data_IF_839624180179
#
_entry.id   IF_839624180179
#
_cell.length_a   1.000
_cell.length_b   1.000
_cell.length_c   1.000
_cell.angle_alpha   90.00
_cell.angle_beta   90.00
_cell.angle_gamma   90.00
#
_symmetry.space_group_name_H-M   'P 1'
#
loop_
_entity.id
_entity.type
_entity.pdbx_description
1 polymer ?
#
# COMPACT_ATOMS: atom_id res chain seq x y z
N UNK A 1 -1.10 -19.20 4.44
CA UNK A 1 -1.90 -18.51 3.80
C UNK A 1 -0.56 -17.13 3.72
N UNK A 2 -0.04 -17.07 4.92
CA UNK A 2 0.83 -15.84 5.56
C UNK A 2 2.36 -16.50 5.45
N UNK A 3 2.48 -17.45 5.22
CA UNK A 3 4.08 -17.60 4.43
C UNK A 3 4.58 -18.09 5.79
N UNK A 4 4.17 -18.82 6.96
CA UNK A 4 4.50 -18.93 8.67
C UNK A 4 5.24 -20.00 8.61
N UNK A 5 4.84 -21.00 7.92
CA UNK A 5 4.46 -22.78 7.99
C UNK A 5 5.58 -23.13 9.25
N UNK A 6 7.04 -22.66 7.92
CA UNK A 6 8.68 -23.00 9.15
C UNK A 6 8.63 -22.49 10.22
N UNK A 7 7.67 -21.41 10.55
CA UNK A 7 7.72 -20.89 11.67
C UNK A 7 7.02 -21.01 12.54
N UNK A 8 5.84 -21.59 12.84
CA UNK A 8 4.79 -22.29 13.16
C UNK A 8 5.18 -22.46 14.92
N UNK A 9 6.26 -23.34 14.94
CA UNK A 9 6.92 -23.84 16.64
C UNK A 9 7.36 -22.94 16.85
N UNK A 10 7.70 -21.90 16.47
CA UNK A 10 9.10 -20.57 17.26
C UNK A 10 7.84 -19.70 17.85
N UNK A 11 8.20 -19.24 19.44
CA UNK A 11 7.65 -18.10 20.00
C UNK A 11 7.36 -16.80 19.08
N UNK A 12 6.35 -16.28 19.44
CA UNK A 12 6.37 -14.75 18.68
C UNK A 12 7.60 -13.95 19.20
N UNK A 13 7.62 -14.08 20.55
CA UNK A 13 8.77 -12.56 21.38
C UNK A 13 10.00 -13.32 20.40
N UNK A 14 10.40 -14.12 19.29
CA UNK A 14 11.63 -14.19 18.98
C UNK A 14 11.81 -14.34 17.28
N UNK A 15 10.87 -13.49 16.77
CA UNK A 15 10.40 -13.61 15.54
C UNK A 15 11.05 -11.97 15.27
N UNK A 16 11.33 -12.23 13.37
CA UNK A 16 11.72 -11.12 13.18
C UNK A 16 9.88 -9.83 13.41
N UNK A 17 10.61 -8.37 12.59
CA UNK A 17 9.19 -7.65 13.37
C UNK A 17 8.11 -7.70 12.01
N UNK A 18 9.01 -7.94 10.78
CA UNK A 18 7.84 -8.56 9.10
C UNK A 18 7.03 -9.96 9.69
N UNK A 19 7.52 -10.73 10.06
CA UNK A 19 7.59 -12.39 10.74
C UNK A 19 5.87 -12.22 11.37
N UNK A 20 6.81 -10.84 12.77
CA UNK A 20 5.09 -10.73 13.82
C UNK A 20 4.19 -10.10 13.02
N UNK A 21 4.32 -9.03 12.05
CA UNK A 21 3.40 -8.63 11.11
C UNK A 21 2.56 -9.76 10.61
N UNK A 22 2.96 -10.68 9.73
CA UNK A 22 2.53 -11.55 9.22
C UNK A 22 1.78 -12.77 10.21
N UNK A 23 2.24 -12.59 11.61
CA UNK A 23 1.15 -13.44 12.12
C UNK A 23 0.53 -12.39 12.64
N UNK A 24 0.14 -11.29 12.57
CA UNK A 24 -0.87 -10.39 13.19
C UNK A 24 -2.08 -10.48 11.80
N UNK A 25 -1.32 -10.50 11.00
CA UNK A 25 -2.46 -10.91 9.76
C UNK A 25 -3.45 -11.75 9.71
N UNK A 26 -2.52 -13.02 10.34
CA UNK A 26 -2.87 -14.21 10.38
C UNK A 26 -4.00 -14.97 10.96
N UNK A 27 -3.94 -13.72 12.34
CA UNK A 27 -4.82 -13.85 13.22
C UNK A 27 -6.36 -13.19 13.17
N UNK A 28 -6.04 -12.09 12.53
CA UNK A 28 -7.10 -10.93 12.00
C UNK A 28 -8.46 -12.00 10.39
N UNK A 29 -7.32 -12.49 10.14
CA UNK A 29 -7.83 -13.51 9.24
C UNK A 29 -8.89 -14.91 10.01
N UNK A 30 -8.01 -15.49 10.85
CA UNK A 30 -8.47 -16.10 11.57
C UNK A 30 -10.10 -16.35 11.64
N UNK A 31 -10.92 -15.34 11.78
CA UNK A 31 -12.35 -15.52 11.49
C UNK A 31 -13.09 -15.75 10.56
N UNK A 32 -12.46 -15.78 9.43
CA UNK A 32 -13.14 -15.33 8.30
C UNK A 32 -13.66 -14.33 8.05
N UNK A 33 -13.20 -13.05 8.10
CA UNK A 33 -13.45 -11.61 8.39
C UNK A 33 -13.97 -11.20 6.70
N UNK A 34 -15.21 -10.60 6.49
CA UNK A 34 -15.79 -9.95 4.91
C UNK A 34 -14.70 -8.99 4.90
N UNK A 35 -14.46 -7.56 5.89
CA UNK A 35 -13.50 -6.69 5.87
C UNK A 35 -12.32 -6.56 6.88
N UNK A 36 -11.19 -6.70 6.42
CA UNK A 36 -10.07 -6.24 6.97
C UNK A 36 -9.67 -4.68 7.25
N UNK A 37 -9.15 -4.42 8.36
CA UNK A 37 -8.94 -3.19 8.51
C UNK A 37 -7.49 -2.91 9.43
N UNK A 38 -6.65 -2.10 8.65
CA UNK A 38 -5.24 -2.31 9.15
C UNK A 38 -4.98 -1.26 9.13
N UNK A 39 -4.19 -0.32 10.62
CA UNK A 39 -3.76 0.95 10.70
C UNK A 39 -2.23 0.93 10.42
N UNK A 40 -1.75 1.06 10.03
CA UNK A 40 -0.01 1.48 9.36
C UNK A 40 0.25 0.31 9.34
N UNK A 41 0.52 -0.99 8.48
CA UNK A 41 0.67 -1.98 8.68
C UNK A 41 1.77 -2.19 8.31
N UNK A 42 2.40 -1.09 7.61
CA UNK A 42 4.02 -1.00 6.94
C UNK A 42 4.95 -0.31 7.81
N UNK A 43 4.14 -0.03 9.49
CA UNK A 43 4.95 1.09 10.03
C UNK A 43 6.85 0.29 10.79
N UNK A 44 7.54 1.16 10.49
CA UNK A 44 8.76 0.12 11.48
C UNK A 44 8.95 -0.74 10.53
N UNK A 45 9.00 -1.06 9.28
CA UNK A 45 9.43 -2.06 7.99
C UNK A 45 10.31 -1.68 7.63
N UNK A 46 11.36 -2.84 7.48
CA UNK A 46 11.88 -2.18 6.33
C UNK A 46 11.53 -2.33 4.85
N UNK A 47 11.69 -1.68 3.37
CA UNK A 47 11.18 -1.35 2.56
C UNK A 47 10.47 -2.70 1.59
N UNK A 48 11.74 -3.74 1.50
CA UNK A 48 11.00 -5.10 0.74
C UNK A 48 10.17 -5.43 1.50
N UNK A 49 10.24 -5.29 2.95
CA UNK A 49 8.86 -6.19 3.80
C UNK A 49 7.84 -5.79 3.96
N UNK A 50 7.84 -4.46 3.76
CA UNK A 50 6.58 -3.61 3.33
C UNK A 50 6.02 -4.17 1.90
N UNK A 51 6.17 -3.82 1.31
CA UNK A 51 6.11 -4.35 -0.63
C UNK A 51 5.45 -5.99 -0.52
N UNK A 52 6.78 -6.65 0.33
CA UNK A 52 5.95 -8.18 0.47
C UNK A 52 4.47 -8.58 1.00
N UNK A 53 4.69 -7.69 3.01
CA UNK A 53 3.36 -7.84 3.44
C UNK A 53 2.14 -7.06 2.93
N UNK A 54 2.27 -6.20 1.93
CA UNK A 54 0.77 -5.12 1.04
C UNK A 54 0.65 -6.41 0.09
N UNK A 55 1.43 -6.78 -0.60
CA UNK A 55 1.49 -7.65 -1.82
C UNK A 55 0.36 -9.05 -1.48
N UNK A 56 0.99 -9.64 -0.23
CA UNK A 56 0.57 -11.18 0.55
C UNK A 56 -1.18 -10.74 0.92
N UNK A 57 -1.18 -9.77 1.23
CA UNK A 57 -2.49 -8.60 1.88
C UNK A 57 -3.63 -8.77 0.65
N UNK A 58 -2.85 -8.41 -0.67
CA UNK A 58 -3.80 -7.84 -1.42
C UNK A 58 -3.98 -8.98 -2.44
N UNK A 59 -3.49 -10.12 -2.34
CA UNK A 59 -3.12 -11.77 -2.90
C UNK A 59 -4.42 -12.61 -2.54
N UNK A 60 -4.07 -12.01 -0.95
CA UNK A 60 -5.36 -12.65 -0.28
C UNK A 60 -6.59 -12.39 -0.03
N UNK A 61 -6.89 -11.31 -0.02
CA UNK A 61 -8.01 -10.26 -0.27
C UNK A 61 -8.71 -10.38 -1.38
N UNK A 62 -8.37 -10.89 -3.00
CA UNK A 62 -8.62 -11.14 -3.77
C UNK A 62 -9.30 -12.70 -3.69
N UNK A 63 -8.33 -13.70 -3.28
CA UNK A 63 -8.38 -15.37 -3.51
C UNK A 63 -9.58 -15.02 -2.12
N UNK A 64 -10.10 -14.49 -0.95
CA UNK A 64 -11.21 -14.49 -0.44
C UNK A 64 -12.44 -13.98 -0.54
N UNK A 65 -12.74 -12.76 -1.49
CA UNK A 65 -13.55 -11.78 -1.76
C UNK A 65 -13.05 -10.78 -0.57
N UNK A 66 -12.60 -10.86 0.01
CA UNK A 66 -12.37 -10.38 1.31
C UNK A 66 -11.65 -8.11 1.08
N UNK A 67 -13.00 -7.68 1.64
CA UNK A 67 -12.49 -6.14 1.70
C UNK A 67 -11.37 -5.90 2.69
N UNK A 68 -10.28 -4.87 2.14
CA UNK A 68 -9.23 -3.83 2.94
C UNK A 68 -9.39 -3.08 3.00
N UNK A 69 -9.52 -2.13 4.30
CA UNK A 69 -9.07 -0.71 4.39
C UNK A 69 -7.54 -0.60 5.13
N UNK A 70 -6.99 -0.14 4.84
CA UNK A 70 -6.06 0.34 5.74
C UNK A 70 -6.08 1.94 5.44
N UNK A 71 -4.72 2.85 6.77
CA UNK A 71 -4.24 3.73 6.93
C UNK A 71 -2.35 3.69 6.59
N UNK A 72 -2.39 4.73 6.11
CA UNK A 72 -1.30 4.98 5.55
C UNK A 72 -0.68 6.70 5.84
N UNK A 73 0.79 6.55 5.62
CA UNK A 73 1.21 7.95 5.50
C UNK A 73 2.43 7.62 4.77
N UNK A 74 3.36 6.07 4.13
CA UNK A 74 3.78 6.29 2.75
C UNK A 74 2.93 5.91 1.59
N UNK A 75 3.13 6.91 1.15
CA UNK A 75 2.25 7.36 -0.07
C UNK A 75 2.81 6.36 -1.11
N UNK A 76 4.24 5.72 -1.82
CA UNK A 76 4.39 5.03 -2.41
C UNK A 76 3.58 3.59 -2.49
N UNK A 77 3.20 3.20 -1.00
CA UNK A 77 2.62 2.11 -0.24
C UNK A 77 1.44 2.34 -1.08
N UNK A 78 0.86 3.70 -0.79
CA UNK A 78 -0.51 3.74 -1.01
C UNK A 78 -0.88 3.64 -2.35
N UNK A 79 0.04 4.51 -2.96
CA UNK A 79 -0.38 4.33 -4.47
C UNK A 79 -0.27 3.27 -5.41
N UNK A 80 0.86 2.65 -4.47
CA UNK A 80 1.27 0.67 -5.42
C UNK A 80 -0.04 -0.26 -5.06
N UNK A 81 -0.36 -0.08 -3.71
CA UNK A 81 -1.25 -1.32 -3.52
C UNK A 81 -2.97 -1.04 -3.43
N UNK A 82 -3.69 0.48 -3.08
CA UNK A 82 -5.18 0.93 -3.28
C UNK A 82 -5.43 1.22 -4.37
N UNK A 83 -6.73 0.27 -4.41
CA UNK A 83 -7.62 0.60 -5.71
C UNK A 83 -8.43 1.96 -5.42
N UNK A 84 -8.85 2.40 -4.46
CA UNK A 84 -9.66 3.75 -4.24
C UNK A 84 -8.70 4.38 -3.09
N UNK A 85 -8.36 5.72 -3.07
CA UNK A 85 -7.41 6.40 -1.73
C UNK A 85 -8.66 7.66 -1.41
N UNK A 86 -8.66 7.71 0.11
CA UNK A 86 -8.79 8.77 0.92
C UNK A 86 -8.07 9.47 1.32
N UNK A 87 -8.14 10.63 1.00
CA UNK A 87 -6.74 11.76 1.55
C UNK A 87 -7.70 12.54 3.02
N UNK A 88 -7.24 12.41 4.00
CA UNK A 88 -7.95 12.98 5.09
C UNK A 88 -6.19 14.46 5.43
N UNK A 89 -6.78 15.54 5.55
CA UNK A 89 -6.29 16.83 6.56
C UNK A 89 -6.89 16.97 7.41
N UNK A 90 -6.27 16.71 9.06
CA UNK A 90 -7.24 17.77 9.99
C UNK A 90 -8.39 17.47 10.26
N UNK A 91 -8.68 15.94 10.20
CA UNK A 91 -10.41 15.59 10.46
C UNK A 91 -11.24 15.58 8.60
N UNK A 92 -10.32 16.86 8.05
CA UNK A 92 -11.16 16.77 6.34
C UNK A 92 -11.00 15.95 5.30
N UNK A 93 -11.84 15.15 4.49
CA UNK A 93 -11.55 14.59 3.22
C UNK A 93 -11.45 15.70 2.46
N UNK A 94 -10.14 16.00 2.24
CA UNK A 94 -9.62 16.72 0.88
C UNK A 94 -9.53 16.54 -0.17
N UNK A 95 -9.67 14.65 -0.35
CA UNK A 95 -9.26 14.42 -2.24
C UNK A 95 -10.12 12.89 -1.86
N UNK A 96 -10.53 12.10 -2.76
CA UNK A 96 -11.23 10.90 -2.33
C UNK A 96 -11.15 10.55 -4.09
N UNK A 97 -10.96 9.50 -5.00
CA UNK A 97 -10.61 8.58 -6.12
C UNK A 97 -9.70 7.52 -6.30
N UNK A 98 -9.35 7.59 -7.39
CA UNK A 98 -8.04 6.20 -7.60
C UNK A 98 -6.31 6.91 -7.60
N UNK A 99 -6.08 6.01 -7.13
CA UNK A 99 -4.77 6.47 -7.01
C UNK A 99 -4.33 7.66 -8.05
N UNK A 100 -4.42 6.96 -9.55
CA UNK A 100 -4.18 8.28 -10.29
C UNK A 100 -4.69 9.46 -10.34
N UNK A 101 -5.47 9.37 -9.76
CA UNK A 101 -6.74 11.02 -9.55
C UNK A 101 -6.24 11.78 -8.54
N UNK A 102 -6.10 11.07 -7.40
CA UNK A 102 -5.44 11.11 -6.27
C UNK A 102 -4.26 12.30 -6.23
N UNK A 103 -3.21 11.42 -6.87
CA UNK A 103 -1.76 11.92 -7.20
C UNK A 103 -1.44 13.35 -7.91
N UNK A 104 -2.83 13.37 -8.86
CA UNK A 104 -2.83 14.55 -9.55
C UNK A 104 -3.72 15.58 -8.94
N UNK A 105 -4.25 15.28 -7.68
CA UNK A 105 -4.97 16.48 -6.95
C UNK A 105 -3.70 17.61 -6.86
N UNK A 106 -4.34 18.73 -7.01
CA UNK A 106 -3.82 19.99 -6.35
C UNK A 106 -3.62 20.28 -4.92
N UNK A 107 -5.22 19.63 -4.28
CA UNK A 107 -4.86 19.83 -2.39
C UNK A 107 -3.82 19.04 -2.08
N UNK A 108 -3.60 17.74 -2.40
CA UNK A 108 -2.95 16.07 -2.07
C UNK A 108 -1.45 16.88 -2.04
N UNK A 109 -1.10 16.98 -3.51
CA UNK A 109 0.27 18.01 -3.68
C UNK A 109 0.77 19.21 -2.98
N UNK A 110 0.06 19.83 -2.72
CA UNK A 110 0.13 20.87 -1.77
C UNK A 110 0.08 20.84 -0.27
N UNK A 111 -0.49 19.45 0.17
CA UNK A 111 -0.48 18.95 1.71
C UNK A 111 0.85 17.62 2.13
N UNK A 112 0.70 17.15 1.27
CA UNK A 112 1.27 15.50 1.02
C UNK A 112 2.47 15.62 0.59
N UNK A 113 2.86 16.35 -1.22
CA UNK A 113 3.83 15.68 -2.06
C UNK A 113 4.08 17.39 -2.58
N UNK A 114 4.04 18.20 -1.40
CA UNK A 114 4.95 19.57 -1.73
C UNK A 114 5.71 19.72 -0.64
N UNK A 115 6.04 19.22 0.04
CA UNK A 115 7.26 19.76 1.58
C UNK A 115 8.29 18.85 1.38
N UNK A 116 8.89 18.68 -0.17
CA UNK A 116 10.45 17.75 -0.39
C UNK A 116 10.39 16.46 -0.54
N UNK A 117 9.65 16.01 -0.99
CA UNK A 117 9.93 14.25 -1.57
C UNK A 117 10.09 14.78 -3.12
N UNK A 118 11.43 14.11 -3.34
CA UNK A 118 11.89 14.42 -4.89
C UNK A 118 11.15 13.39 -5.84
N UNK A 119 10.12 12.99 -5.72
CA UNK A 119 9.60 12.17 -7.05
C UNK A 119 10.14 12.53 -8.52
N UNK A 120 10.61 11.40 -8.71
CA UNK A 120 11.84 11.17 -9.97
C UNK A 120 10.60 11.30 -11.48
N UNK A 121 10.54 12.31 -11.87
CA UNK A 121 9.62 12.28 -13.07
C UNK A 121 10.34 11.06 -14.10
N UNK A 122 9.75 9.98 -13.83
CA UNK A 122 10.33 8.63 -14.60
C UNK A 122 8.84 8.91 -16.24
N UNK A 123 9.51 9.32 -16.90
CA UNK A 123 9.46 8.46 -18.41
C UNK A 123 8.24 9.25 -19.27
N UNK A 124 7.72 10.68 -19.65
CA UNK A 124 7.64 11.00 -20.69
C UNK A 124 7.99 10.08 -21.34
N UNK A 125 7.39 8.92 -22.32
CA UNK A 125 7.87 8.25 -23.69
C UNK A 125 7.51 9.13 -24.57
N UNK A 126 8.50 10.04 -25.49
CA UNK A 126 8.75 10.31 -26.89
C UNK A 126 8.02 9.74 -27.76
N UNK A 127 7.05 9.91 -28.26
CA UNK A 127 6.38 9.34 -29.65
C UNK A 127 7.29 9.44 -30.42
N UNK A 128 7.56 8.32 -31.69
CA UNK A 128 8.31 8.60 -32.75
C UNK A 128 7.65 9.65 -33.78
N UNK A 129 8.16 10.80 -34.03
CA UNK A 129 8.01 11.76 -34.79
C UNK A 129 7.81 10.63 -36.66
N UNK A 130 7.14 10.33 -37.12
CA UNK A 130 7.05 10.11 -38.46
C UNK A 130 7.40 11.48 -38.95
N UNK A 131 8.66 11.16 -39.61
CA UNK A 131 9.03 12.43 -40.46
C UNK A 131 9.79 11.20 -41.79
N UNK A 132 8.71 11.47 -42.80
CA UNK A 132 8.61 12.30 -44.17
C UNK A 132 9.31 12.42 -44.83
N UNK A 133 9.39 11.48 -46.03
CA UNK A 133 9.85 11.32 -47.85
C UNK A 133 10.70 12.78 -47.73
N UNK A 134 11.58 12.78 -48.76
CA UNK A 134 12.11 12.94 -50.20
C UNK A 134 13.31 12.04 -50.25
#
# INVERSE_FOLDING_TARGET
>A
QVGMTAQAERACGVLAYGDLKRVELAVALANAPKLLLMDEPTAGMAPAERIDLMRLTAEIARERGLGVLFTEHDMDVVFEHADRIMVLDRGNLIAEGSPTAVRHDPKVREVYLGGGSTFSAETEVAAPTAGGAQ
#
